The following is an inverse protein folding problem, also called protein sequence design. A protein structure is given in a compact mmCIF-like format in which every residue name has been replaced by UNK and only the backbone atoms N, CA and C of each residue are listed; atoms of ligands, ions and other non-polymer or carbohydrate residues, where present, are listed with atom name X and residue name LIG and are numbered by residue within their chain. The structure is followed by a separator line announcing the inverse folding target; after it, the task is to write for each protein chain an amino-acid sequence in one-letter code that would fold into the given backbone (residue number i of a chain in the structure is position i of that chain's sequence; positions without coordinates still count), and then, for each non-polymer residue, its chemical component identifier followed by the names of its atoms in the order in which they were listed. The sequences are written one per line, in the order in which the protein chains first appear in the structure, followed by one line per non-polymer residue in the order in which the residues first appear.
data_IF_377342591338
#
_entry.id   IF_377342591338
#
_cell.length_a   1.000
_cell.length_b   1.000
_cell.length_c   1.000
_cell.angle_alpha   90.00
_cell.angle_beta   90.00
_cell.angle_gamma   90.00
#
_symmetry.space_group_name_H-M   'P 1'
#
loop_
_entity.id
_entity.type
_entity.pdbx_description
1 polymer ?
#
# COMPACT_ATOMS: atom_id res chain seq x y z
N UNK A 1 28.67 -1.45 -2.16
CA UNK A 1 27.64 -2.10 -2.14
C UNK A 1 26.28 -1.36 -3.21
N UNK A 2 25.80 -2.21 -4.29
CA UNK A 2 24.80 -1.12 -5.14
C UNK A 2 23.50 -0.86 -3.92
N UNK A 3 23.69 0.33 -3.72
CA UNK A 3 22.56 0.77 -3.04
C UNK A 3 21.33 0.18 -3.60
N UNK A 4 20.40 0.14 -2.66
CA UNK A 4 19.04 -0.72 -2.99
C UNK A 4 18.39 0.48 -4.37
N UNK A 5 18.25 0.36 -5.91
CA UNK A 5 17.94 1.15 -6.57
C UNK A 5 16.00 1.46 -6.11
N UNK A 6 15.42 0.66 -5.62
CA UNK A 6 14.05 0.92 -4.94
C UNK A 6 14.42 2.43 -4.38
N UNK A 7 15.13 2.55 -3.06
CA UNK A 7 15.54 3.65 -2.05
C UNK A 7 16.65 4.72 -2.61
N UNK A 8 17.14 4.27 -4.00
CA UNK A 8 17.75 5.50 -4.67
C UNK A 8 17.04 6.63 -5.66
N UNK A 9 15.80 5.54 -6.40
CA UNK A 9 14.91 6.22 -6.97
C UNK A 9 13.59 6.73 -6.11
N UNK A 10 13.58 7.06 -4.87
CA UNK A 10 12.49 7.01 -3.88
C UNK A 10 12.84 8.97 -4.26
N UNK A 11 11.01 9.25 -5.08
CA UNK A 11 10.53 10.60 -5.05
C UNK A 11 9.63 11.08 -3.99
N UNK A 12 10.15 12.00 -3.43
CA UNK A 12 9.76 13.28 -2.31
C UNK A 12 8.41 12.97 -2.55
N UNK A 13 7.66 13.27 -3.69
CA UNK A 13 6.35 13.41 -3.68
C UNK A 13 5.61 12.63 -5.07
N UNK A 14 4.50 12.54 -5.40
CA UNK A 14 3.62 11.80 -6.78
C UNK A 14 4.00 10.12 -6.13
N UNK A 15 4.09 9.34 -7.23
CA UNK A 15 3.82 7.88 -7.52
C UNK A 15 5.37 7.47 -7.55
N UNK A 16 6.05 8.20 -7.48
CA UNK A 16 7.41 7.19 -7.76
C UNK A 16 7.69 6.67 -9.26
N UNK A 17 8.88 6.11 -9.08
CA UNK A 17 9.15 4.91 -10.52
C UNK A 17 7.73 4.02 -10.93
N UNK A 18 7.35 3.51 -9.57
CA UNK A 18 6.60 2.55 -9.99
C UNK A 18 4.93 2.43 -10.51
N UNK A 19 4.76 3.84 -9.73
CA UNK A 19 3.34 4.41 -10.15
C UNK A 19 2.26 3.88 -9.09
N UNK A 20 1.36 5.06 -8.94
CA UNK A 20 0.40 4.64 -7.41
C UNK A 20 0.44 3.10 -7.26
N UNK A 21 -0.09 3.05 -5.86
CA UNK A 21 -0.80 1.31 -5.29
C UNK A 21 0.08 0.29 -6.20
N UNK A 22 1.64 0.51 -6.22
CA UNK A 22 2.13 -0.42 -6.47
C UNK A 22 3.52 -0.41 -5.65
N UNK A 23 4.43 -0.92 -5.76
CA UNK A 23 5.80 -1.26 -4.73
C UNK A 23 6.72 -1.59 -5.78
N UNK A 24 8.18 -0.99 -5.19
CA UNK A 24 9.17 -1.27 -6.09
C UNK A 24 9.87 -2.75 -5.13
N UNK A 25 10.32 -3.79 -6.14
CA UNK A 25 11.23 -4.36 -5.87
C UNK A 25 12.31 -4.79 -6.91
N UNK A 26 13.49 -5.31 -6.46
CA UNK A 26 15.00 -5.89 -7.19
C UNK A 26 14.55 -7.08 -7.96
N UNK A 27 14.51 -7.34 -9.08
CA UNK A 27 14.77 -8.58 -9.93
C UNK A 27 16.20 -9.56 -9.47
N UNK A 28 15.96 -10.63 -8.25
CA UNK A 28 17.08 -11.48 -7.99
C UNK A 28 18.22 -11.86 -9.04
N UNK A 29 18.19 -11.86 -10.23
CA UNK A 29 18.41 -12.73 -11.10
C UNK A 29 19.43 -11.40 -12.19
N UNK A 30 18.47 -10.26 -12.46
CA UNK A 30 18.98 -8.84 -13.37
C UNK A 30 19.75 -7.97 -12.63
N UNK A 31 19.11 -7.73 -11.10
CA UNK A 31 19.26 -7.18 -10.61
C UNK A 31 18.42 -5.57 -11.03
N UNK A 32 17.60 -5.88 -11.56
CA UNK A 32 16.76 -4.53 -12.47
C UNK A 32 15.54 -4.71 -11.41
N UNK A 33 15.00 -2.97 -11.45
CA UNK A 33 13.75 -2.89 -10.68
C UNK A 33 12.76 -3.12 -11.71
N UNK A 34 12.12 -3.80 -10.39
CA UNK A 34 10.92 -4.42 -11.12
C UNK A 34 9.45 -3.59 -10.50
N UNK A 35 8.39 -3.39 -11.06
CA UNK A 35 7.34 -2.92 -10.15
C UNK A 35 6.10 -3.77 -9.83
N UNK A 36 5.86 -3.76 -8.80
CA UNK A 36 4.94 -4.74 -8.82
C UNK A 36 3.54 -4.33 -8.12
N UNK A 37 2.16 -5.08 -8.21
CA UNK A 37 0.90 -4.75 -7.30
C UNK A 37 0.91 -5.29 -6.18
N UNK A 38 0.27 -5.29 -4.82
CA UNK A 38 -0.09 -5.75 -3.95
C UNK A 38 -1.71 -6.69 -4.11
N UNK A 39 -0.88 -7.52 -2.96
CA UNK A 39 -2.46 -8.53 -3.52
C UNK A 39 -3.46 -8.10 -3.76
N UNK A 40 -4.76 -8.38 -4.68
CA UNK A 40 -5.81 -7.98 -5.30
C UNK A 40 -5.80 -6.70 -5.28
N UNK A 41 -4.82 -6.19 -6.38
CA UNK A 41 -4.66 -5.18 -7.12
C UNK A 41 -3.66 -5.59 -8.60
N UNK A 42 -4.43 -4.87 -9.57
CA UNK A 42 -4.30 -5.13 -11.23
C UNK A 42 -3.01 -4.17 -11.54
N UNK A 43 -2.35 -4.48 -12.28
CA UNK A 43 -1.73 -3.06 -13.40
C UNK A 43 -2.83 -2.37 -13.87
N UNK A 44 -2.49 -1.03 -14.14
CA UNK A 44 -3.72 0.20 -15.01
C UNK A 44 -3.74 -0.47 -16.11
N UNK A 45 -2.17 -1.01 -16.68
CA UNK A 45 -1.34 -1.57 -17.69
C UNK A 45 -0.51 -2.20 -17.94
N UNK A 46 -1.25 -3.72 -17.89
CA UNK A 46 -0.15 -5.09 -18.13
C UNK A 46 1.17 -4.72 -18.80
N UNK A 47 1.14 -3.93 -20.22
CA UNK A 47 2.46 -3.64 -20.77
C UNK A 47 3.48 -2.55 -20.28
N UNK A 48 2.53 -1.39 -19.33
CA UNK A 48 3.27 -0.62 -18.77
C UNK A 48 3.33 -0.47 -17.08
N UNK A 49 4.21 -1.50 -16.85
CA UNK A 49 3.62 -1.78 -15.22
C UNK A 49 3.73 -0.39 -13.97
N UNK A 50 4.95 0.63 -14.89
CA UNK A 50 5.88 1.53 -14.30
C UNK A 50 4.39 2.27 -14.18
N UNK A 51 3.20 2.40 -14.49
CA UNK A 51 2.22 3.30 -14.44
C UNK A 51 1.04 2.84 -13.05
N UNK A 52 1.56 2.20 -12.45
CA UNK A 52 0.65 1.32 -11.12
C UNK A 52 -0.24 0.36 -11.40
N UNK A 53 -0.84 0.61 -10.16
CA UNK A 53 -2.11 -0.38 -10.34
C UNK A 53 -3.33 0.40 -9.51
N UNK A 54 -4.58 -0.47 -9.40
CA UNK A 54 -5.84 -0.33 -9.30
C UNK A 54 -6.39 -1.78 -8.09
N UNK A 55 -7.17 -1.36 -7.35
CA UNK A 55 -7.63 -2.47 -6.99
C UNK A 55 -8.58 -2.96 -7.74
N UNK A 56 -8.61 -4.50 -7.31
CA UNK A 56 -9.82 -5.28 -8.08
C UNK A 56 -11.47 -5.46 -7.14
N UNK A 57 -11.04 -4.67 -6.39
CA UNK A 57 -12.32 -4.49 -5.23
C UNK A 57 -13.01 -2.88 -5.28
N UNK A 58 -14.00 -2.80 -4.73
CA UNK A 58 -14.62 -1.80 -4.85
C UNK A 58 -14.00 -0.71 -3.60
N UNK A 59 -13.60 0.48 -3.57
CA UNK A 59 -13.06 0.89 -1.93
C UNK A 59 -14.32 1.04 -0.68
N UNK A 60 -13.77 1.11 0.27
CA UNK A 60 -13.89 0.86 1.54
C UNK A 60 -15.49 2.47 1.42
N UNK A 61 -16.79 2.26 1.53
CA UNK A 61 -17.08 3.33 2.02
C UNK A 61 -17.95 3.28 3.08
N UNK A 62 -18.29 4.38 3.75
CA UNK A 62 -18.96 4.60 4.88
C UNK A 62 -20.14 5.57 5.08
N UNK A 63 -21.05 5.70 3.13
CA UNK A 63 -22.01 5.98 3.10
C UNK A 63 -23.16 4.99 3.51
N UNK A 64 -23.82 5.61 4.66
CA UNK A 64 -25.05 5.12 5.17
C UNK A 64 -26.48 5.07 4.42
N UNK A 65 -26.92 4.13 3.43
CA UNK A 65 -27.49 4.88 2.68
C UNK A 65 -28.64 3.16 2.57
N UNK A 66 -28.92 2.99 3.88
CA UNK A 66 -30.21 1.99 3.98
C UNK A 66 -29.81 0.52 4.39
N UNK A 67 -28.85 0.36 5.18
CA UNK A 67 -29.33 -1.38 5.52
C UNK A 67 -28.78 -2.14 5.29
N UNK A 68 -27.41 -2.34 4.86
CA UNK A 68 -26.34 -3.02 4.44
C UNK A 68 -24.92 -2.41 4.27
N UNK A 69 -24.03 -2.60 5.20
CA UNK A 69 -23.06 -2.85 5.46
C UNK A 69 -21.84 -1.36 5.18
N UNK A 70 -21.35 -0.87 5.78
CA UNK A 70 -20.08 -0.23 6.35
C UNK A 70 -19.67 -1.07 8.09
N UNK A 71 -19.74 -2.23 7.83
CA UNK A 71 -18.93 -3.41 8.48
C UNK A 71 -17.59 -3.44 8.85
N UNK A 72 -16.61 -2.91 9.59
CA UNK A 72 -15.38 -3.89 9.43
C UNK A 72 -14.85 -5.14 9.43
N UNK A 73 -16.14 -5.83 8.68
CA UNK A 73 -16.06 -7.11 8.43
C UNK A 73 -15.90 -7.36 7.27
N UNK A 74 -16.03 -6.21 6.10
CA UNK A 74 -16.19 -6.20 4.82
C UNK A 74 -14.19 -6.71 4.19
N UNK A 75 -13.48 -5.58 4.83
CA UNK A 75 -12.12 -5.55 4.71
C UNK A 75 -11.50 -6.56 5.45
N UNK A 76 -9.85 -6.61 5.04
CA UNK A 76 -8.92 -7.16 5.77
C UNK A 76 -7.88 -6.68 5.88
N UNK A 77 -6.77 -6.50 6.46
CA UNK A 77 -5.40 -6.39 6.31
C UNK A 77 -4.89 -7.42 5.87
N UNK A 78 -4.11 -7.51 4.82
CA UNK A 78 -3.51 -8.64 4.03
C UNK A 78 -1.84 -8.38 4.37
N UNK A 79 -1.35 -9.12 5.63
CA UNK A 79 0.02 -8.89 5.52
C UNK A 79 1.15 -9.04 5.17
N UNK A 80 2.18 -7.77 4.17
CA UNK A 80 3.16 -7.80 3.34
C UNK A 80 4.08 -7.19 4.16
N UNK A 81 5.10 -8.18 4.54
CA UNK A 81 6.10 -8.07 5.18
C UNK A 81 7.42 -7.42 4.59
N UNK A 82 8.11 -6.84 4.50
CA UNK A 82 9.16 -6.02 3.89
C UNK A 82 8.72 -4.85 3.00
N UNK A 83 7.48 -4.32 2.48
CA UNK A 83 6.96 -3.74 2.16
C UNK A 83 6.38 -2.29 2.64
N UNK A 84 6.87 -0.76 1.90
CA UNK A 84 6.76 0.05 2.62
C UNK A 84 6.14 1.23 1.52
N UNK A 85 5.66 2.14 1.91
CA UNK A 85 5.18 3.28 0.74
C UNK A 85 5.33 4.69 1.80
N UNK A 86 6.94 4.85 1.72
CA UNK A 86 7.68 5.63 2.56
C UNK A 86 6.66 7.47 2.39
N UNK A 87 7.17 8.30 3.24
CA UNK A 87 6.60 9.72 3.00
C UNK A 87 5.02 10.22 2.86
N UNK A 88 4.42 8.92 2.38
CA UNK A 88 2.99 9.51 1.62
C UNK A 88 1.86 8.57 2.72
N UNK A 89 2.20 8.89 4.03
CA UNK A 89 1.72 8.32 5.31
C UNK A 89 0.03 9.64 5.62
N UNK A 90 -0.92 9.20 5.13
CA UNK A 90 -2.37 9.72 5.79
C UNK A 90 -2.18 10.54 7.03
N UNK A 91 -1.62 9.46 8.10
CA UNK A 91 -1.52 10.00 9.30
C UNK A 91 -0.73 9.06 9.93
N UNK A 92 0.13 9.65 11.25
CA UNK A 92 0.97 8.70 11.93
C UNK A 92 0.76 8.76 13.66
N UNK A 93 0.33 7.77 14.26
CA UNK A 93 -0.02 7.58 15.51
C UNK A 93 0.85 6.90 16.23
N UNK A 94 0.85 7.31 17.12
CA UNK A 94 2.23 6.84 18.92
C UNK A 94 1.49 7.47 19.68
N UNK A 95 1.61 6.28 20.72
CA UNK A 95 2.03 5.11 21.02
C UNK A 95 0.82 4.27 20.08
N UNK A 96 0.63 3.22 18.97
CA UNK A 96 -0.20 1.96 18.60
C UNK A 96 0.83 0.68 18.77
N UNK A 97 -0.15 -0.40 19.35
CA UNK A 97 0.96 -1.53 18.57
C UNK A 97 0.26 -2.25 17.26
N UNK A 98 0.63 -3.44 16.83
CA UNK A 98 0.19 -3.75 15.24
C UNK A 98 -1.36 -3.51 15.05
N UNK A 99 -2.08 -4.09 16.14
CA UNK A 99 -3.43 -4.66 15.99
C UNK A 99 -4.52 -3.22 16.31
N UNK A 100 -3.85 -2.51 16.69
CA UNK A 100 -4.47 -1.38 17.34
C UNK A 100 -4.28 -0.58 15.92
N UNK A 101 -3.36 -0.74 14.89
CA UNK A 101 -3.13 0.20 13.66
C UNK A 101 -4.16 -0.40 13.20
N UNK A 102 -4.10 -1.59 13.09
CA UNK A 102 -4.89 -2.38 12.21
C UNK A 102 -6.43 -2.05 12.50
N UNK A 103 -6.90 -1.97 13.78
CA UNK A 103 -8.24 -1.83 13.65
C UNK A 103 -9.04 -0.05 13.41
N UNK A 104 -7.36 0.88 13.93
CA UNK A 104 -7.66 2.31 13.10
C UNK A 104 -7.92 2.16 11.94
N UNK A 105 -7.03 1.55 11.04
CA UNK A 105 -7.42 1.26 9.19
C UNK A 105 -9.17 1.20 9.22
N UNK A 106 -9.14 -0.12 9.62
CA UNK A 106 -10.24 -0.71 9.48
C UNK A 106 -11.45 0.23 9.52
N UNK A 107 -11.09 0.80 10.49
CA UNK A 107 -12.56 1.78 10.81
C UNK A 107 -12.59 3.30 10.23
N UNK A 108 -11.61 3.27 9.45
CA UNK A 108 -11.11 4.57 8.46
C UNK A 108 -11.82 4.44 6.98
N UNK A 109 -12.61 4.99 6.14
CA UNK A 109 -13.04 4.49 5.46
C UNK A 109 -12.54 5.21 4.05
N UNK A 110 -11.26 5.42 4.10
CA UNK A 110 -10.51 6.11 3.45
C UNK A 110 -9.03 5.29 3.76
N UNK A 111 -8.55 4.68 4.73
CA UNK A 111 -7.68 4.05 4.90
C UNK A 111 -7.30 2.57 3.92
N UNK A 112 -5.99 2.81 3.40
CA UNK A 112 -6.08 1.72 2.42
C UNK A 112 -4.97 0.42 2.95
N UNK A 113 -3.92 0.96 3.37
CA UNK A 113 -2.59 0.59 4.24
C UNK A 113 -2.52 1.06 5.81
N UNK A 114 -2.13 -0.22 6.34
CA UNK A 114 -2.11 -0.01 7.68
C UNK A 114 -0.04 -0.23 7.74
N UNK A 115 0.74 0.91 8.53
CA UNK A 115 2.28 0.48 8.23
C UNK A 115 2.37 0.54 9.58
N UNK A 116 3.46 -0.56 10.10
CA UNK A 116 4.12 -0.88 11.29
C UNK A 116 5.29 -0.96 10.94
N UNK A 117 6.29 -0.43 11.68
CA UNK A 117 7.59 -0.09 11.69
C UNK A 117 7.85 -0.51 13.11
N UNK A 118 8.57 -1.75 13.25
CA UNK A 118 9.38 -2.24 14.77
C UNK A 118 10.63 -1.63 14.74
N UNK A 119 10.63 -0.89 15.62
CA UNK A 119 12.11 0.07 15.88
C UNK A 119 12.12 1.43 15.86
N UNK A 120 10.81 1.94 15.73
CA UNK A 120 11.09 3.57 15.91
C UNK A 120 10.82 4.41 17.14
#
# INVERSE_FOLDING_TARGET
LPSDICLSLRSDYGSGVCGFNSYCSQDATTQMLTCECPPQYSFVDPDQRYKGCKPDFAPQSCMSDAGGMGSPNQFQIVPSPYIDWPLCDYEYLKPMNQDQCNAACLNDCFCAVAIHRDNV
#
